data_IF_534517858601
#
_entry.id   IF_534517858601
#
_cell.length_a   1.000
_cell.length_b   1.000
_cell.length_c   1.000
_cell.angle_alpha   90.00
_cell.angle_beta   90.00
_cell.angle_gamma   90.00
#
_symmetry.space_group_name_H-M   'P 1'
#
loop_
_entity.id
_entity.type
_entity.pdbx_description
1 polymer ?
#
# COMPACT_ATOMS: atom_id res chain seq x y z
N UNK A 1 -4.55 0.85 -3.72
CA UNK A 1 -3.96 -0.14 -4.68
C UNK A 1 -2.38 0.93 -5.43
N UNK A 2 -1.39 0.21 -5.42
CA UNK A 2 -0.16 1.02 -5.60
C UNK A 2 -0.22 1.72 -7.10
N UNK A 3 -1.18 1.14 -7.72
CA UNK A 3 -2.04 1.46 -9.36
C UNK A 3 -2.33 3.19 -9.54
N UNK A 4 -2.59 3.71 -8.43
CA UNK A 4 -2.96 5.34 -7.64
C UNK A 4 -2.03 5.73 -7.61
N UNK A 5 -0.69 5.69 -7.23
CA UNK A 5 0.32 6.55 -6.60
C UNK A 5 1.76 6.27 -7.48
N UNK A 6 1.38 5.18 -8.84
CA UNK A 6 2.85 5.15 -9.29
C UNK A 6 2.61 5.24 -11.36
N UNK A 7 3.38 6.17 -11.63
CA UNK A 7 3.35 6.35 -13.65
C UNK A 7 3.51 5.25 -13.95
N UNK A 8 2.95 4.52 -13.59
CA UNK A 8 3.22 2.79 -14.32
C UNK A 8 1.51 1.89 -14.02
N UNK A 9 1.71 1.64 -15.38
CA UNK A 9 0.61 0.66 -15.69
C UNK A 9 0.62 -0.91 -16.43
N UNK A 10 0.03 -1.97 -15.73
CA UNK A 10 0.71 -2.80 -16.22
C UNK A 10 -1.08 -3.53 -17.28
N UNK A 11 -0.95 -4.02 -18.34
CA UNK A 11 -1.62 -4.02 -19.08
C UNK A 11 -1.75 -5.77 -18.84
N UNK A 12 -3.14 -6.33 -19.03
CA UNK A 12 -3.11 -7.75 -18.84
C UNK A 12 -4.44 -8.24 -19.74
N UNK A 13 -4.41 -9.46 -20.36
CA UNK A 13 -5.42 -10.27 -21.13
C UNK A 13 -6.04 -10.96 -20.30
N UNK A 14 -6.86 -11.32 -21.07
CA UNK A 14 -8.85 -11.94 -20.38
C UNK A 14 -7.60 -13.24 -19.67
N UNK A 15 -7.15 -13.76 -19.80
CA UNK A 15 -6.01 -14.45 -18.91
C UNK A 15 -5.56 -14.30 -17.60
N UNK A 16 -5.34 -12.91 -17.44
CA UNK A 16 -4.42 -12.45 -16.51
C UNK A 16 -3.16 -12.52 -16.76
N UNK A 17 -2.80 -12.49 -17.90
CA UNK A 17 -1.50 -12.71 -18.19
C UNK A 17 -0.84 -11.12 -18.50
N UNK A 18 0.21 -10.48 -17.73
CA UNK A 18 0.80 -9.16 -18.18
C UNK A 18 1.48 -9.56 -19.47
N UNK A 19 0.97 -8.23 -20.62
CA UNK A 19 1.06 -8.01 -21.85
C UNK A 19 2.33 -7.25 -21.92
N UNK A 20 2.44 -5.78 -21.60
CA UNK A 20 3.29 -4.95 -21.60
C UNK A 20 2.67 -3.99 -19.89
N UNK A 21 4.23 -2.99 -20.02
CA UNK A 21 4.06 -1.79 -18.95
C UNK A 21 3.90 -0.55 -19.78
N UNK A 22 3.35 0.02 -19.07
CA UNK A 22 3.02 1.86 -19.81
C UNK A 22 3.73 2.77 -18.48
N UNK A 23 5.18 3.06 -18.92
CA UNK A 23 5.28 4.23 -17.90
C UNK A 23 4.66 5.51 -18.33
N UNK A 24 4.34 6.39 -17.58
CA UNK A 24 3.51 7.93 -18.27
C UNK A 24 4.72 8.49 -17.27
N UNK A 25 5.10 9.96 -18.31
CA UNK A 25 6.23 10.93 -17.89
C UNK A 25 6.32 11.84 -16.37
N UNK A 26 4.79 11.91 -16.01
CA UNK A 26 4.77 12.58 -15.02
C UNK A 26 3.88 11.39 -13.96
N UNK A 27 3.59 11.56 -12.95
CA UNK A 27 3.39 11.20 -11.64
C UNK A 27 2.20 11.63 -11.45
N UNK A 28 1.07 11.17 -11.01
CA UNK A 28 -0.44 11.68 -10.49
C UNK A 28 -0.10 12.73 -9.70
N UNK A 29 -0.59 14.01 -10.00
CA UNK A 29 -0.62 15.36 -9.16
C UNK A 29 -1.46 15.56 -8.13
N UNK A 30 -2.24 14.01 -7.52
CA UNK A 30 -3.20 14.03 -6.62
C UNK A 30 -3.91 13.06 -6.62
N UNK A 31 -3.95 11.84 -5.45
CA UNK A 31 -4.56 10.86 -4.93
C UNK A 31 -5.75 10.82 -3.82
N UNK A 32 -7.02 10.95 -4.17
CA UNK A 32 -7.85 10.81 -3.03
C UNK A 32 -8.63 9.36 -2.82
N UNK A 33 -8.41 9.52 -1.59
CA UNK A 33 -8.64 8.23 -1.02
C UNK A 33 -9.69 8.56 -0.27
N UNK A 34 -11.19 7.63 -0.38
CA UNK A 34 -12.37 7.61 0.47
C UNK A 34 -12.62 6.38 1.35
N UNK A 35 -12.25 6.57 2.63
CA UNK A 35 -12.29 5.01 3.31
C UNK A 35 -13.60 4.30 3.39
N UNK A 36 -14.74 4.90 3.24
CA UNK A 36 -15.86 4.47 3.14
C UNK A 36 -16.04 3.53 1.94
N UNK A 37 -15.13 4.08 0.49
CA UNK A 37 -15.77 3.01 -0.30
C UNK A 37 -14.92 1.52 0.09
N UNK A 38 -13.87 1.67 0.66
CA UNK A 38 -12.94 0.59 1.21
C UNK A 38 -13.68 -0.41 2.53
N UNK A 39 -14.75 0.38 3.23
CA UNK A 39 -15.52 0.20 4.15
C UNK A 39 -16.40 -1.12 3.85
N UNK A 40 -16.78 -0.52 2.36
CA UNK A 40 -17.84 -1.28 2.14
C UNK A 40 -17.66 -2.37 0.76
N UNK A 41 -16.05 -2.24 0.73
CA UNK A 41 -15.50 -3.62 -0.03
C UNK A 41 -15.46 -4.63 0.48
N UNK A 42 -15.25 -6.03 -0.08
CA UNK A 42 -15.15 -7.32 0.05
C UNK A 42 -14.00 -7.51 1.45
N UNK A 43 -13.75 -7.80 2.79
CA UNK A 43 -13.20 -8.12 3.58
C UNK A 43 -11.18 -8.36 2.76
N UNK A 44 -11.82 -9.50 2.19
CA UNK A 44 -10.87 -10.21 1.09
C UNK A 44 -9.52 -8.92 0.77
N UNK A 45 -9.98 -7.80 -0.14
CA UNK A 45 -9.41 -7.18 -0.83
C UNK A 45 -8.48 -5.94 0.69
N UNK A 46 -8.82 -5.67 1.40
CA UNK A 46 -8.93 -4.96 2.81
C UNK A 46 -7.34 -5.87 3.08
N UNK A 47 -7.77 -7.39 3.40
CA UNK A 47 -6.38 -7.82 4.01
C UNK A 47 -5.28 -8.41 2.95
N UNK A 48 -5.47 -8.56 1.63
CA UNK A 48 -4.83 -8.81 0.91
C UNK A 48 -3.77 -7.63 0.57
N UNK A 49 -4.57 -5.83 0.59
CA UNK A 49 -3.62 -5.01 0.43
C UNK A 49 -3.06 -4.99 2.32
N UNK A 50 -3.19 -4.54 2.71
CA UNK A 50 -2.88 -5.19 4.42
C UNK A 50 -1.19 -6.36 4.35
N UNK A 51 -1.66 -7.11 3.56
CA UNK A 51 0.00 -8.06 3.44
C UNK A 51 0.89 -7.95 2.58
N UNK A 52 0.48 -7.43 0.96
CA UNK A 52 0.87 -6.26 0.10
C UNK A 52 1.60 -5.52 0.64
N UNK A 53 1.19 -4.19 1.06
CA UNK A 53 1.90 -3.22 1.78
C UNK A 53 2.64 -4.20 2.78
N UNK A 54 2.52 -4.51 4.19
CA UNK A 54 3.57 -5.10 4.82
C UNK A 54 4.68 -5.77 4.11
N UNK A 55 4.71 -6.44 2.78
CA UNK A 55 5.64 -7.03 2.40
C UNK A 55 6.72 -5.99 1.90
N UNK A 56 6.33 -4.56 1.92
CA UNK A 56 7.02 -3.77 1.25
C UNK A 56 8.56 -3.63 2.02
N UNK A 57 8.35 -3.51 3.87
CA UNK A 57 9.45 -3.58 4.43
C UNK A 57 10.05 -4.38 4.23
N UNK A 58 9.56 -5.37 3.62
CA UNK A 58 11.24 -7.17 4.09
C UNK A 58 11.50 -7.04 3.23
N UNK A 59 10.98 -6.12 1.24
CA UNK A 59 11.67 -6.62 0.19
C UNK A 59 12.43 -5.43 0.56
N UNK A 60 12.44 -3.66 1.30
CA UNK A 60 12.96 -3.01 1.51
C UNK A 60 14.14 -3.24 2.22
N UNK A 61 14.35 -4.06 3.34
CA UNK A 61 15.34 -4.32 4.39
C UNK A 61 16.20 -5.32 3.31
N UNK A 62 15.74 -6.54 2.54
CA UNK A 62 16.60 -7.00 1.92
C UNK A 62 17.59 -6.78 0.54
N UNK A 63 16.83 -5.94 0.13
CA UNK A 63 17.73 -5.02 -0.72
C UNK A 63 18.39 -4.11 -0.66
N UNK A 64 18.42 -3.63 0.52
CA UNK A 64 18.78 -2.30 1.29
C UNK A 64 19.94 -2.67 2.71
N UNK A 65 20.70 -3.56 2.54
CA UNK A 65 21.54 -4.12 3.71
C UNK A 65 21.83 -3.27 4.71
N UNK A 66 22.94 -2.18 3.81
CA UNK A 66 22.92 -0.94 4.22
C UNK A 66 22.79 0.52 4.48
N UNK A 67 21.65 0.62 4.54
CA UNK A 67 20.76 1.81 4.30
C UNK A 67 21.62 3.11 4.13
N UNK A 68 22.61 3.29 5.32
CA UNK A 68 23.32 4.52 5.50
C UNK A 68 23.86 5.02 4.63
N UNK A 69 24.68 3.82 3.71
CA UNK A 69 24.94 4.10 2.54
C UNK A 69 24.64 4.63 1.28
N UNK A 70 23.46 4.61 1.28
CA UNK A 70 22.24 4.90 0.27
C UNK A 70 21.79 6.24 0.35
N UNK A 71 21.77 6.83 -1.13
CA UNK A 71 20.86 8.10 -1.38
C UNK A 71 19.95 8.75 -0.05
N UNK A 72 20.02 9.88 0.05
CA UNK A 72 18.94 10.44 1.15
C UNK A 72 17.72 9.95 0.90
N UNK A 73 17.06 10.49 -0.36
CA UNK A 73 15.97 9.73 -0.94
C UNK A 73 15.14 8.03 -0.90
N UNK A 74 16.16 7.57 -1.09
CA UNK A 74 15.84 6.06 -0.90
C UNK A 74 15.95 6.15 0.89
N UNK A 75 17.32 6.11 1.48
CA UNK A 75 16.45 6.12 2.74
C UNK A 75 15.50 6.60 3.66
N UNK A 76 14.79 7.82 3.31
CA UNK A 76 13.58 8.49 3.44
C UNK A 76 12.45 7.04 3.01
N UNK A 77 12.46 6.61 1.73
CA UNK A 77 11.74 5.39 1.69
C UNK A 77 11.79 4.53 2.20
N UNK A 78 12.43 3.76 2.63
CA UNK A 78 13.13 2.92 3.77
C UNK A 78 12.49 2.86 5.32
N UNK A 79 12.74 4.32 5.71
CA UNK A 79 12.19 4.50 6.69
C UNK A 79 10.48 4.95 6.94
N UNK A 80 9.87 5.54 5.75
CA UNK A 80 8.25 5.59 5.73
C UNK A 80 7.89 4.06 5.25
N UNK A 81 8.22 3.15 4.72
CA UNK A 81 7.95 1.92 5.00
C UNK A 81 8.14 1.18 6.13
N UNK A 82 8.85 1.40 6.99
CA UNK A 82 8.86 0.49 8.41
C UNK A 82 7.66 1.61 9.06
N UNK A 83 7.67 2.47 8.91
CA UNK A 83 6.52 3.83 9.83
C UNK A 83 5.24 3.16 9.52
N UNK A 84 5.04 2.25 8.07
CA UNK A 84 3.82 1.93 7.52
C UNK A 84 3.64 0.40 8.09
N UNK A 85 4.99 -0.58 7.98
CA UNK A 85 4.75 -1.59 9.03
C UNK A 85 4.56 -1.70 9.94
N UNK A 86 4.68 -0.81 10.87
CA UNK A 86 4.80 -0.38 12.00
C UNK A 86 3.04 0.18 12.73
N UNK A 87 2.32 0.31 11.76
CA UNK A 87 0.66 0.87 11.62
C UNK A 87 0.45 -0.33 11.13
N UNK A 88 0.32 -0.66 10.59
CA UNK A 88 -0.15 -2.18 9.78
C UNK A 88 -0.10 -3.25 10.98
N UNK A 89 1.19 -3.64 11.55
CA UNK A 89 1.16 -4.00 12.73
C UNK A 89 0.06 -4.05 13.89
N UNK A 90 -0.06 -2.78 14.14
CA UNK A 90 -0.53 -2.16 15.60
C UNK A 90 -2.39 -2.23 15.04
N UNK A 91 -2.88 -1.91 13.95
CA UNK A 91 -3.98 -1.34 13.61
C UNK A 91 -4.68 -2.52 12.69
N UNK A 92 -3.86 -3.52 11.76
CA UNK A 92 -4.86 -3.81 11.14
C UNK A 92 -5.94 -4.97 11.67
N UNK A 93 -5.75 -5.46 13.31
CA UNK A 93 -7.06 -6.70 13.41
C UNK A 93 -7.57 -5.64 13.95
N UNK A 94 -7.67 -4.68 14.46
CA UNK A 94 -8.81 -3.26 14.66
C UNK A 94 -9.39 -3.15 13.35
N UNK A 95 -8.72 -2.31 12.30
CA UNK A 95 -9.27 -1.94 10.87
C UNK A 95 -10.00 -3.34 10.38
N UNK A 96 -10.17 -4.55 10.56
CA UNK A 96 -10.80 -5.68 9.96
C UNK A 96 -11.92 -6.02 10.73
N UNK A 97 -11.72 -5.45 12.27
CA UNK A 97 -12.91 -5.90 12.96
C UNK A 97 -13.64 -4.69 12.27
N UNK A 98 -13.59 -3.43 12.33
CA UNK A 98 -14.38 -1.91 11.73
C UNK A 98 -14.69 -2.32 10.53
N UNK A 99 -14.06 -2.75 9.93
CA UNK A 99 -14.69 -3.01 8.74
C UNK A 99 -16.06 -4.19 8.52
N UNK A 100 -15.97 -5.10 9.32
CA UNK A 100 -16.89 -6.30 9.58
C UNK A 100 -18.17 -5.69 10.44
N UNK A 101 -18.07 -4.46 11.02
CA UNK A 101 -18.90 -4.20 11.92
C UNK A 101 -19.49 -2.72 11.28
N UNK A 102 -18.97 -1.96 10.21
CA UNK A 102 -19.18 -1.16 9.21
C UNK A 102 -19.22 -0.02 9.99
N UNK A 103 -17.82 0.31 10.95
CA UNK A 103 -17.38 1.71 11.80
C UNK A 103 -15.89 1.81 10.68
N UNK A 104 -16.27 3.30 10.73
CA UNK A 104 -15.54 3.96 9.82
C UNK A 104 -14.74 4.58 11.45
N UNK A 105 -13.52 3.99 12.24
CA UNK A 105 -12.87 4.51 13.07
C UNK A 105 -11.45 5.13 12.57
N UNK A 106 -10.32 5.92 13.34
CA UNK A 106 -9.13 6.35 12.91
C UNK A 106 -8.14 5.25 12.62
N UNK A 107 -8.22 3.82 13.61
CA UNK A 107 -7.81 3.05 13.13
C UNK A 107 -7.84 2.50 11.86
N UNK A 108 -9.15 2.20 10.98
CA UNK A 108 -9.43 1.82 9.66
C UNK A 108 -9.03 3.03 8.75
N UNK A 109 -9.04 4.42 9.24
CA UNK A 109 -8.10 5.16 8.41
C UNK A 109 -6.90 5.50 7.78
N UNK A 110 -6.21 4.69 9.36
CA UNK A 110 -4.84 4.65 9.16
C UNK A 110 -3.98 3.65 8.38
N UNK A 111 -4.90 2.34 8.37
CA UNK A 111 -4.89 1.37 7.45
C UNK A 111 -4.62 1.81 6.58
N UNK A 112 -6.12 2.09 5.89
CA UNK A 112 -6.29 2.43 4.53
C UNK A 112 -5.03 3.51 3.70
N UNK A 113 -4.37 4.29 4.71
CA UNK A 113 -3.49 5.18 4.44
C UNK A 113 -2.46 5.10 4.55
N UNK A 114 -1.96 3.96 4.85
CA UNK A 114 -0.66 3.01 5.08
C UNK A 114 -0.38 2.42 3.64
#
# INVERSE_FOLDING_TARGET
TCAAWTPLSVWYNDAGQALHYEIFDDANFMVLVEPEIILNAPQQYLLAGIGDTLAKWYEAVVLAPQPETLPLTVRLGINNAQAIRDVLLNSSEQALSDQQNQQLTQSFCDVVDA
#
